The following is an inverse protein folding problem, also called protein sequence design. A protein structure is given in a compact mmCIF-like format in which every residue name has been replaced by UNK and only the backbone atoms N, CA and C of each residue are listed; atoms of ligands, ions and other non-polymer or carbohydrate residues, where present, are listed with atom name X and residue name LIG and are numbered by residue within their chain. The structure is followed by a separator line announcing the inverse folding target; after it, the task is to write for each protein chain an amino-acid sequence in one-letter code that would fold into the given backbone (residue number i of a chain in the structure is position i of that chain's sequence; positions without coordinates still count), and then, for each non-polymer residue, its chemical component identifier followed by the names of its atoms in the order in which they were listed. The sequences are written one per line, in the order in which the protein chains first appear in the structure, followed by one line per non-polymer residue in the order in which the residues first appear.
data_IF_376826761918
#
_entry.id   IF_376826761918
#
_cell.length_a   1.000
_cell.length_b   1.000
_cell.length_c   1.000
_cell.angle_alpha   90.00
_cell.angle_beta   90.00
_cell.angle_gamma   90.00
#
_symmetry.space_group_name_H-M   'P 1'
#
loop_
_entity.id
_entity.type
_entity.pdbx_description
1 polymer ?
#
# COMPACT_ATOMS: atom_id res chain seq x y z
N UNK A 1 -13.57 3.58 36.59
CA UNK A 1 -12.22 3.33 36.23
C UNK A 1 -12.42 2.52 35.28
N UNK A 2 -11.26 2.56 33.91
CA UNK A 2 -11.16 1.83 32.81
C UNK A 2 -12.02 1.98 31.39
N UNK A 3 -12.29 3.11 31.38
CA UNK A 3 -13.14 3.15 29.84
C UNK A 3 -12.41 2.08 28.92
N UNK A 4 -12.57 1.31 28.36
CA UNK A 4 -12.20 0.89 27.46
C UNK A 4 -12.43 0.58 26.02
N UNK A 5 -12.11 2.06 25.67
CA UNK A 5 -12.54 2.22 24.22
C UNK A 5 -11.59 1.02 23.52
N UNK A 6 -12.46 1.48 21.98
CA UNK A 6 -12.68 0.27 20.95
C UNK A 6 -11.79 -0.60 20.43
N UNK A 7 -11.79 -1.46 20.47
CA UNK A 7 -11.15 -2.13 19.42
C UNK A 7 -11.27 -1.82 18.40
N UNK A 8 -10.19 -1.54 17.87
CA UNK A 8 -9.95 -0.83 16.54
C UNK A 8 -10.21 -2.04 15.42
N UNK A 9 -11.13 -1.84 14.77
CA UNK A 9 -11.66 -2.57 13.32
C UNK A 9 -10.56 -2.38 12.69
N UNK A 10 -10.03 -3.78 12.63
CA UNK A 10 -8.95 -4.38 11.35
C UNK A 10 -9.90 -4.57 10.84
N UNK A 11 -9.82 -4.31 9.54
CA UNK A 11 -10.61 -5.11 8.06
C UNK A 11 -10.56 -6.10 8.12
N UNK A 12 -11.77 -6.45 8.24
CA UNK A 12 -12.03 -7.70 8.35
C UNK A 12 -11.18 -8.56 6.74
N UNK A 13 -10.68 -10.08 7.04
CA UNK A 13 -9.78 -10.84 5.86
C UNK A 13 -10.63 -11.55 5.09
N UNK A 14 -11.37 -10.97 4.66
CA UNK A 14 -12.65 -11.19 3.36
C UNK A 14 -12.41 -11.09 2.35
N UNK A 15 -10.84 -10.65 1.40
CA UNK A 15 -10.73 -10.31 0.20
C UNK A 15 -9.62 -11.79 0.23
N UNK A 16 -9.38 -12.47 0.81
CA UNK A 16 -8.76 -13.94 0.65
C UNK A 16 -8.92 -14.61 -0.36
N UNK A 17 -9.32 -14.47 -1.34
CA UNK A 17 -10.31 -15.63 -2.03
C UNK A 17 -10.61 -15.37 -3.66
N UNK A 18 -9.82 -14.14 -3.90
CA UNK A 18 -9.40 -14.35 -6.03
C UNK A 18 -7.89 -13.75 -6.44
N UNK A 19 -7.43 -15.01 -6.95
CA UNK A 19 -6.20 -15.19 -7.59
C UNK A 19 -5.13 -15.36 -7.01
N UNK A 20 -5.38 -16.94 -7.09
CA UNK A 20 -4.13 -17.99 -7.59
C UNK A 20 -3.43 -18.21 -8.80
N UNK A 21 -3.49 -17.14 -8.96
CA UNK A 21 -2.04 -16.10 -10.23
C UNK A 21 -1.08 -15.21 -9.85
N UNK A 22 -0.52 -16.03 -8.76
CA UNK A 22 -0.03 -15.04 -7.63
C UNK A 22 0.71 -14.05 -7.95
N UNK A 23 0.91 -13.08 -7.15
CA UNK A 23 1.64 -12.09 -7.05
C UNK A 23 3.04 -12.51 -6.91
N UNK A 24 3.91 -11.84 -8.16
CA UNK A 24 5.72 -12.23 -8.61
C UNK A 24 6.27 -11.47 -7.29
N UNK A 25 7.46 -12.47 -7.68
CA UNK A 25 8.56 -11.66 -6.55
C UNK A 25 8.67 -10.52 -6.61
N UNK A 26 8.79 -9.68 -7.89
CA UNK A 26 9.08 -8.02 -8.01
C UNK A 26 7.82 -7.65 -7.74
N UNK A 27 6.48 -8.09 -8.01
CA UNK A 27 5.32 -6.87 -7.72
C UNK A 27 5.67 -6.65 -6.21
N UNK A 28 5.63 -8.13 -5.22
CA UNK A 28 6.05 -8.00 -3.83
C UNK A 28 6.89 -6.97 -3.66
N UNK A 29 8.01 -6.84 -4.24
CA UNK A 29 8.59 -6.02 -3.70
C UNK A 29 8.49 -4.45 -4.27
N UNK A 30 7.40 -4.67 -5.25
CA UNK A 30 7.09 -2.80 -5.25
C UNK A 30 6.00 -2.35 -4.60
N UNK A 31 5.14 -3.12 -4.06
CA UNK A 31 4.36 -3.16 -2.91
C UNK A 31 4.85 -2.85 -2.06
N UNK A 32 5.99 -3.45 -1.45
CA UNK A 32 6.84 -2.84 -0.10
C UNK A 32 7.43 -1.46 -0.30
N UNK A 33 7.96 -1.10 -1.61
CA UNK A 33 8.62 0.15 -1.75
C UNK A 33 7.41 1.12 -1.53
N UNK A 34 6.54 0.77 -2.27
CA UNK A 34 5.36 1.85 -2.33
C UNK A 34 4.42 2.06 -0.95
N UNK A 35 4.70 0.41 -0.42
CA UNK A 35 3.74 1.25 1.13
C UNK A 35 4.96 2.11 2.02
N UNK A 36 5.92 1.61 2.06
CA UNK A 36 7.33 2.59 2.48
C UNK A 36 7.36 3.84 2.45
N UNK A 37 7.47 4.32 0.54
CA UNK A 37 7.31 5.52 0.14
C UNK A 37 6.50 5.62 -1.15
N UNK A 38 5.24 6.09 -1.33
CA UNK A 38 4.36 6.03 -2.18
C UNK A 38 4.56 6.91 -2.73
N UNK A 39 5.43 7.78 -2.74
CA UNK A 39 5.64 9.10 -3.12
C UNK A 39 7.02 8.90 -4.01
N UNK A 40 7.57 7.44 -4.03
CA UNK A 40 8.59 7.38 -5.01
C UNK A 40 8.46 7.09 -6.49
N UNK A 41 8.94 7.61 -7.08
CA UNK A 41 8.85 7.54 -8.82
C UNK A 41 9.00 6.58 -9.26
N UNK A 42 8.63 5.70 -10.26
CA UNK A 42 8.53 4.72 -10.32
C UNK A 42 9.81 4.47 -11.70
N UNK A 43 10.22 5.70 -12.36
CA UNK A 43 11.86 5.42 -12.40
C UNK A 43 12.54 4.86 -11.42
N UNK A 44 12.57 5.53 -10.06
CA UNK A 44 13.26 4.82 -8.97
C UNK A 44 12.74 3.68 -8.46
N UNK A 45 11.80 3.38 -8.37
CA UNK A 45 10.97 1.91 -8.23
C UNK A 45 11.45 0.97 -8.73
N UNK A 46 11.61 1.11 -10.19
CA UNK A 46 12.41 0.00 -11.25
C UNK A 46 14.03 -0.21 -10.99
N UNK A 47 14.52 1.03 -10.90
CA UNK A 47 16.20 0.85 -10.40
C UNK A 47 15.97 -0.45 -8.74
N UNK A 48 15.32 -0.22 -7.97
CA UNK A 48 14.96 -0.58 -6.61
C UNK A 48 14.21 -2.34 -7.12
N UNK A 49 13.93 -2.80 -7.84
CA UNK A 49 13.49 -3.97 -8.51
C UNK A 49 13.85 -4.44 -9.46
N UNK A 50 15.23 -3.39 -9.59
CA UNK A 50 16.45 -4.31 -11.38
C UNK A 50 15.88 -4.58 -12.43
N UNK A 51 14.48 -4.15 -12.64
CA UNK A 51 13.60 -3.71 -13.76
C UNK A 51 13.85 -2.59 -14.26
N UNK A 52 13.34 -2.08 -15.82
CA UNK A 52 13.35 -1.25 -16.90
C UNK A 52 12.26 -0.45 -15.96
N UNK A 53 11.88 1.25 -16.82
CA UNK A 53 10.53 2.36 -16.24
C UNK A 53 9.70 1.13 -16.97
N UNK A 54 9.36 0.84 -18.45
CA UNK A 54 8.23 0.63 -18.60
C UNK A 54 7.31 -0.90 -18.21
N UNK A 55 8.70 -1.96 -17.97
CA UNK A 55 7.61 -3.04 -17.53
C UNK A 55 7.07 -2.25 -16.08
N UNK A 56 8.04 -1.92 -15.21
CA UNK A 56 7.85 -1.29 -13.70
C UNK A 56 6.18 -0.48 -14.15
N UNK A 57 6.08 -0.34 -14.43
CA UNK A 57 4.96 0.80 -15.32
C UNK A 57 3.94 -0.19 -14.99
N UNK A 58 3.27 -0.87 -16.28
CA UNK A 58 2.74 -1.78 -16.35
C UNK A 58 2.26 -2.92 -15.46
N UNK A 59 3.82 -3.18 -14.85
CA UNK A 59 3.12 -3.91 -13.10
C UNK A 59 2.63 -3.05 -12.23
N UNK A 60 3.20 -1.75 -12.04
CA UNK A 60 2.17 -0.94 -10.99
C UNK A 60 0.47 -0.59 -11.54
N UNK A 61 0.75 -0.76 -12.64
CA UNK A 61 -0.89 -0.46 -13.54
C UNK A 61 -2.12 -1.41 -13.47
N UNK A 62 -0.90 -3.15 -13.82
CA UNK A 62 -1.65 -3.81 -13.00
C UNK A 62 -2.36 -4.00 -11.38
N UNK A 63 -1.23 -3.69 -10.92
CA UNK A 63 -1.61 -3.50 -9.18
C UNK A 63 -2.60 -3.01 -8.78
N UNK A 64 -2.80 -1.86 -9.51
CA UNK A 64 -3.88 -0.85 -8.96
C UNK A 64 -5.30 -1.31 -9.81
N UNK A 65 -5.05 -2.19 -11.18
CA UNK A 65 -6.28 -2.50 -12.30
C UNK A 65 -7.06 -3.57 -11.03
N UNK A 66 -5.89 -4.15 -10.71
CA UNK A 66 -6.29 -5.60 -9.87
C UNK A 66 -6.87 -5.72 -8.17
N UNK A 67 -6.65 -4.31 -7.96
CA UNK A 67 -7.04 -3.66 -6.44
C UNK A 67 -5.94 -3.96 -5.79
N UNK A 68 -4.66 -4.54 -6.02
CA UNK A 68 -3.79 -4.29 -4.92
C UNK A 68 -3.28 -3.37 -3.86
N UNK A 69 -3.82 -1.85 -5.02
CA UNK A 69 -3.17 -1.14 -4.53
C UNK A 69 -4.67 0.00 -4.68
N UNK A 70 -4.91 0.25 -3.34
CA UNK A 70 -6.42 0.87 -3.33
C UNK A 70 -6.48 2.13 -3.39
N UNK A 71 -5.06 2.97 -2.71
CA UNK A 71 -5.07 4.03 -3.20
C UNK A 71 -3.73 4.71 -2.68
N UNK A 72 -3.53 5.93 -2.55
CA UNK A 72 -2.15 6.67 -2.06
C UNK A 72 -2.94 7.66 -1.40
N UNK A 73 -2.58 7.18 0.15
CA UNK A 73 -2.70 8.06 1.50
C UNK A 73 -1.61 8.84 2.09
N UNK A 74 -2.03 10.10 2.64
CA UNK A 74 -0.88 10.31 3.64
C UNK A 74 -1.23 10.58 4.81
N UNK A 75 -0.65 10.45 5.69
CA UNK A 75 -0.46 9.79 6.97
C UNK A 75 0.15 11.18 7.37
N UNK A 76 -1.32 11.47 7.86
CA UNK A 76 -1.26 12.95 8.76
C UNK A 76 -0.69 12.78 10.42
N UNK A 77 -0.17 13.88 11.04
CA UNK A 77 -0.08 13.83 12.30
C UNK A 77 -1.29 14.57 13.32
N UNK A 78 -1.61 13.28 13.53
CA UNK A 78 -2.91 13.94 14.04
C UNK A 78 -2.79 15.10 16.05
N UNK A 79 -1.93 15.18 16.48
CA UNK A 79 -1.33 15.91 17.17
C UNK A 79 -1.16 17.50 16.69
N UNK A 80 -0.14 17.50 15.35
CA UNK A 80 -0.22 18.62 14.38
C UNK A 80 -1.46 19.22 14.04
N UNK A 81 -2.38 18.44 13.72
CA UNK A 81 -3.94 19.05 13.34
C UNK A 81 -4.87 19.16 13.88
N UNK A 82 -4.42 19.52 15.26
CA UNK A 82 -5.64 20.03 16.31
C UNK A 82 -6.69 18.74 16.90
N UNK A 83 -6.25 17.25 15.74
CA UNK A 83 -7.36 16.29 16.26
C UNK A 83 -6.74 15.31 17.19
N UNK A 84 -6.14 15.80 18.70
CA UNK A 84 -5.87 15.40 19.31
C UNK A 84 -7.63 15.07 19.68
N UNK A 85 -8.11 13.86 20.63
CA UNK A 85 -9.32 13.70 20.58
C UNK A 85 -9.50 14.19 22.11
N UNK A 86 -10.90 14.77 22.55
CA UNK A 86 -10.80 15.04 23.86
C UNK A 86 -11.20 13.49 24.75
#
# INVERSE_FOLDING_TARGET
MAQKSPARESPSPAAAASSRRGLDRIDRRLLTRLQQDGRTPVSQLAREVHLTVTPALERVRRLESAGYIEGYFARLNPARLGLGLL
#
